data_IF_700157122990
#
_entry.id   IF_700157122990
#
_cell.length_a   1.000
_cell.length_b   1.000
_cell.length_c   1.000
_cell.angle_alpha   90.00
_cell.angle_beta   90.00
_cell.angle_gamma   90.00
#
_symmetry.space_group_name_H-M   'P 1'
#
loop_
_entity.id
_entity.type
_entity.pdbx_description
1 polymer ?
#
# COMPACT_ATOMS: atom_id res chain seq x y z
N UNK A 1 17.35 -18.59 -64.01
CA UNK A 1 17.31 -18.65 -62.79
C UNK A 1 17.82 -17.76 -61.89
N UNK A 2 17.30 -17.65 -60.57
CA UNK A 2 17.45 -17.14 -59.24
C UNK A 2 17.44 -15.32 -59.50
N UNK A 3 16.85 -14.37 -60.05
CA UNK A 3 16.69 -13.10 -59.18
C UNK A 3 16.55 -13.01 -57.69
N UNK A 4 17.28 -12.66 -57.23
CA UNK A 4 17.75 -12.50 -55.59
C UNK A 4 16.94 -11.43 -54.79
N UNK A 5 15.74 -11.29 -54.92
CA UNK A 5 14.87 -9.97 -53.85
C UNK A 5 15.43 -10.10 -51.75
N UNK A 6 16.57 -9.69 -51.74
CA UNK A 6 16.91 -9.18 -50.93
C UNK A 6 16.02 -8.22 -50.11
N UNK A 7 14.50 -8.99 -49.79
CA UNK A 7 13.83 -8.33 -48.66
C UNK A 7 14.58 -7.52 -47.69
N UNK A 8 14.50 -6.15 -47.39
CA UNK A 8 15.35 -5.40 -45.86
C UNK A 8 14.05 -5.91 -45.00
N UNK A 9 14.18 -7.04 -44.43
CA UNK A 9 13.79 -6.88 -43.29
C UNK A 9 14.19 -5.94 -42.08
N UNK A 10 14.01 -4.77 -42.39
CA UNK A 10 14.74 -3.60 -41.38
C UNK A 10 13.94 -4.46 -40.26
N UNK A 11 14.85 -4.96 -39.33
CA UNK A 11 14.39 -5.57 -37.72
C UNK A 11 14.83 -4.02 -37.20
N UNK A 12 13.72 -3.74 -36.78
CA UNK A 12 13.74 -2.38 -35.51
C UNK A 12 14.13 -3.02 -34.62
N UNK A 13 14.81 -3.22 -34.57
CA UNK A 13 15.52 -3.71 -32.61
C UNK A 13 15.48 -1.91 -32.11
N UNK A 14 13.85 -1.89 -31.18
CA UNK A 14 13.70 -0.91 -30.10
C UNK A 14 15.12 -1.42 -29.58
N UNK A 15 16.06 -0.47 -29.54
CA UNK A 15 16.79 0.03 -28.32
C UNK A 15 15.88 -0.24 -26.99
N UNK A 16 15.99 -1.49 -26.48
CA UNK A 16 14.94 -1.00 -25.09
C UNK A 16 16.18 -0.26 -24.11
N UNK A 17 15.77 0.81 -24.03
CA UNK A 17 16.14 2.01 -23.17
C UNK A 17 15.88 1.32 -22.16
N UNK A 18 16.65 1.43 -21.12
CA UNK A 18 15.90 0.63 -19.49
C UNK A 18 15.33 1.63 -19.14
N UNK A 19 13.87 0.98 -18.83
CA UNK A 19 12.79 1.42 -18.24
C UNK A 19 13.62 2.33 -17.36
N UNK A 20 13.32 3.35 -17.42
CA UNK A 20 13.96 4.08 -15.66
C UNK A 20 13.02 4.43 -14.96
N UNK A 21 13.28 3.62 -13.82
CA UNK A 21 12.23 3.44 -12.09
C UNK A 21 11.72 4.59 -12.34
N UNK A 22 10.11 5.02 -12.50
CA UNK A 22 9.59 6.25 -12.02
C UNK A 22 8.63 6.18 -11.01
N UNK A 23 8.40 7.39 -10.16
CA UNK A 23 7.82 7.86 -9.14
C UNK A 23 6.31 7.92 -9.44
N UNK A 24 5.47 7.84 -9.29
CA UNK A 24 4.09 8.61 -9.54
C UNK A 24 3.40 8.70 -7.87
N UNK A 25 2.91 10.56 -7.80
CA UNK A 25 2.68 10.90 -6.35
C UNK A 25 0.89 11.07 -6.52
N UNK A 26 0.52 10.55 -5.71
CA UNK A 26 -1.20 10.24 -5.54
C UNK A 26 -1.65 10.98 -4.54
N UNK A 27 -2.63 11.90 -4.72
CA UNK A 27 -3.54 12.59 -3.59
C UNK A 27 -4.67 11.61 -3.15
N UNK A 28 -4.73 10.84 -2.07
CA UNK A 28 -5.60 10.06 -1.42
C UNK A 28 -6.49 10.47 -0.69
N UNK A 29 -7.72 10.85 -1.20
CA UNK A 29 -8.94 11.44 -0.61
C UNK A 29 -9.67 9.77 0.16
N UNK A 30 -10.20 10.20 1.62
CA UNK A 30 -11.08 8.85 1.75
C UNK A 30 -11.27 9.72 3.25
N UNK A 31 -12.80 8.99 3.61
CA UNK A 31 -13.79 9.20 4.63
C UNK A 31 -12.98 7.71 5.42
N UNK A 32 -12.96 8.15 6.74
CA UNK A 32 -12.64 6.86 7.84
C UNK A 32 -14.73 6.54 8.29
N UNK A 33 -15.09 7.07 8.37
CA UNK A 33 -16.67 7.08 8.66
C UNK A 33 -17.37 7.04 7.56
N UNK A 34 -18.34 6.28 6.84
CA UNK A 34 -19.11 5.98 5.66
C UNK A 34 -20.12 7.19 5.65
N UNK A 35 -20.68 7.67 6.87
CA UNK A 35 -21.50 8.94 7.40
C UNK A 35 -20.99 10.08 7.26
N UNK A 36 -19.78 10.30 7.01
CA UNK A 36 -19.26 11.92 7.57
C UNK A 36 -18.31 12.19 5.54
N UNK A 37 -19.29 11.98 5.26
CA UNK A 37 -18.60 12.03 3.17
C UNK A 37 -18.29 13.35 3.35
N UNK A 38 -18.49 14.79 4.09
CA UNK A 38 -18.11 16.07 4.07
C UNK A 38 -16.98 16.26 4.51
N UNK A 39 -15.94 15.18 5.25
CA UNK A 39 -14.60 15.40 6.23
C UNK A 39 -14.18 14.20 5.47
N UNK A 40 -13.48 14.34 4.71
CA UNK A 40 -12.82 13.81 3.81
C UNK A 40 -11.06 13.89 4.13
N UNK A 41 -10.45 13.06 4.65
CA UNK A 41 -9.10 12.88 5.09
C UNK A 41 -8.15 12.39 3.71
N UNK A 42 -7.02 13.49 3.85
CA UNK A 42 -5.97 13.30 2.72
C UNK A 42 -4.98 12.81 3.26
N UNK A 43 -4.01 11.98 2.58
CA UNK A 43 -2.78 11.58 2.45
C UNK A 43 -2.19 11.38 1.33
N UNK A 44 -0.76 11.74 1.16
CA UNK A 44 -0.05 11.36 0.10
C UNK A 44 0.19 10.01 -0.13
N UNK A 45 0.06 9.25 -1.22
CA UNK A 45 0.48 8.23 -1.78
C UNK A 45 1.71 8.11 -2.61
N UNK A 46 2.81 7.33 -2.67
CA UNK A 46 3.56 6.66 -4.35
C UNK A 46 3.31 5.63 -4.61
N UNK A 47 3.18 5.38 -5.47
CA UNK A 47 3.46 4.54 -7.11
C UNK A 47 4.97 4.46 -7.40
N UNK A 48 5.49 3.56 -7.05
CA UNK A 48 6.62 3.24 -7.68
C UNK A 48 6.72 2.48 -8.64
N UNK A 49 7.38 2.63 -10.00
CA UNK A 49 7.35 1.29 -11.16
C UNK A 49 8.64 1.04 -11.15
N UNK A 50 9.05 -0.19 -11.57
CA UNK A 50 10.60 -0.73 -11.81
C UNK A 50 10.22 -1.39 -12.98
N UNK A 51 11.18 -2.16 -13.81
CA UNK A 51 10.89 -3.17 -14.29
C UNK A 51 10.14 -4.62 -14.07
N UNK A 52 10.74 -5.23 -12.62
CA UNK A 52 10.09 -5.87 -12.15
C UNK A 52 8.56 -5.96 -11.43
N UNK A 53 8.15 -5.20 -11.25
CA UNK A 53 6.63 -4.43 -11.08
C UNK A 53 6.56 -3.08 -10.27
N UNK A 54 5.55 -2.81 -9.54
CA UNK A 54 5.32 -1.80 -8.83
C UNK A 54 5.01 -1.98 -7.40
N UNK A 55 5.46 -0.50 -6.19
CA UNK A 55 4.74 -0.62 -4.99
C UNK A 55 4.25 0.79 -4.76
N UNK A 56 3.29 0.61 -4.30
CA UNK A 56 2.01 1.55 -3.83
C UNK A 56 2.00 1.91 -1.72
N UNK A 57 2.48 2.69 -1.47
CA UNK A 57 2.55 3.23 -0.42
C UNK A 57 2.34 4.81 -0.05
N UNK A 58 2.58 4.83 1.81
CA UNK A 58 2.32 5.84 1.95
C UNK A 58 3.73 7.06 2.36
N UNK A 59 3.28 8.03 1.35
CA UNK A 59 4.51 9.16 1.56
C UNK A 59 5.17 9.58 2.49
N UNK A 60 4.50 9.47 3.65
CA UNK A 60 4.58 9.82 5.42
C UNK A 60 5.56 8.62 5.84
N UNK A 61 5.49 7.49 4.92
CA UNK A 61 5.94 6.06 5.13
C UNK A 61 7.90 6.21 4.73
N UNK A 62 7.41 6.52 2.95
CA UNK A 62 8.85 7.23 2.77
C UNK A 62 9.64 8.00 3.44
N UNK A 63 8.87 8.93 3.95
CA UNK A 63 9.83 10.08 4.89
C UNK A 63 10.31 9.04 6.01
N UNK A 64 9.67 8.81 6.88
CA UNK A 64 10.02 8.37 7.93
C UNK A 64 11.05 7.10 8.12
N UNK A 65 11.10 6.34 7.11
CA UNK A 65 11.31 5.02 6.84
C UNK A 65 13.01 5.87 6.68
N UNK A 66 13.14 6.92 5.43
CA UNK A 66 14.16 7.48 5.02
C UNK A 66 14.92 8.34 6.18
N UNK A 67 14.49 8.67 7.31
CA UNK A 67 14.77 9.89 8.15
C UNK A 67 15.16 8.36 9.29
N UNK A 68 14.86 7.49 9.54
CA UNK A 68 15.71 5.73 10.32
C UNK A 68 16.71 5.67 9.63
N UNK A 69 16.60 5.61 8.90
CA UNK A 69 18.15 4.88 7.55
C UNK A 69 19.08 5.91 7.82
N UNK A 70 18.84 7.33 8.17
CA UNK A 70 19.75 8.06 8.18
C UNK A 70 20.45 8.24 9.27
N UNK A 71 19.46 7.72 10.42
CA UNK A 71 20.15 8.09 11.73
C UNK A 71 20.72 7.06 12.21
N UNK A 72 20.22 5.52 11.65
CA UNK A 72 20.58 4.32 12.09
C UNK A 72 22.52 4.27 11.69
N UNK A 73 22.53 4.86 10.05
CA UNK A 73 23.82 4.91 9.55
C UNK A 73 24.68 5.72 10.57
N UNK A 74 24.11 6.93 10.90
CA UNK A 74 24.99 7.85 11.59
C UNK A 74 25.11 7.56 12.86
N UNK A 75 24.47 6.49 13.60
CA UNK A 75 24.46 6.42 14.52
C UNK A 75 25.44 4.60 14.60
N UNK A 76 25.84 4.19 14.08
CA UNK A 76 26.23 2.79 13.73
C UNK A 76 27.96 3.43 13.06
N UNK A 77 27.89 4.41 12.39
CA UNK A 77 29.19 5.52 12.36
C UNK A 77 29.91 5.82 13.64
N UNK A 78 29.49 6.39 14.69
CA UNK A 78 29.65 6.86 15.73
C UNK A 78 29.99 5.68 16.54
N UNK A 79 29.90 4.57 16.20
CA UNK A 79 30.32 3.15 16.86
C UNK A 79 28.94 3.02 18.15
N UNK A 80 27.44 3.24 17.77
CA UNK A 80 26.73 2.85 19.06
C UNK A 80 26.53 1.60 18.81
N UNK A 81 26.76 0.77 19.89
CA UNK A 81 26.24 -0.82 20.01
C UNK A 81 24.77 -0.17 20.68
N UNK A 82 24.20 0.59 20.92
CA UNK A 82 22.48 0.72 21.23
C UNK A 82 22.03 1.45 20.61
N UNK A 83 21.22 1.17 19.27
CA UNK A 83 20.49 1.57 18.10
C UNK A 83 19.25 2.73 19.01
N UNK A 84 19.19 3.96 18.88
CA UNK A 84 17.83 4.28 19.70
C UNK A 84 17.18 5.12 18.81
N UNK A 85 15.75 4.93 18.37
CA UNK A 85 14.95 4.86 17.35
C UNK A 85 14.29 5.90 17.85
N UNK A 86 13.90 6.95 17.31
CA UNK A 86 12.37 7.90 17.48
C UNK A 86 11.44 7.58 16.24
N UNK A 87 10.78 7.01 16.54
CA UNK A 87 9.48 6.51 15.78
C UNK A 87 8.74 7.59 15.49
N UNK A 88 8.69 8.46 14.42
CA UNK A 88 8.27 9.38 13.66
C UNK A 88 7.01 9.70 13.19
N UNK A 89 6.19 7.86 12.63
CA UNK A 89 5.93 7.96 11.57
C UNK A 89 4.38 9.08 11.49
N UNK A 90 3.95 9.87 10.90
CA UNK A 90 2.29 10.55 11.60
C UNK A 90 1.53 10.52 10.34
N UNK A 91 1.66 9.17 9.55
CA UNK A 91 0.85 8.79 8.02
C UNK A 91 -0.44 7.82 8.98
N UNK A 92 -1.72 7.84 8.38
CA UNK A 92 -2.46 7.44 9.07
C UNK A 92 -2.54 6.20 8.02
N UNK A 93 -2.01 5.59 6.36
CA UNK A 93 -1.97 4.28 5.99
C UNK A 93 -0.83 3.48 6.09
N UNK A 94 -1.19 2.80 6.61
CA UNK A 94 0.15 1.85 6.90
C UNK A 94 0.10 0.44 6.36
N UNK A 95 -0.71 -0.09 4.96
CA UNK A 95 -0.41 -0.75 4.27
C UNK A 95 0.42 -0.29 3.12
N UNK A 96 0.97 -1.32 2.37
CA UNK A 96 1.61 -1.13 1.38
C UNK A 96 0.89 -2.18 -0.25
N UNK A 97 1.22 -2.17 -1.21
CA UNK A 97 0.36 -2.91 -2.45
C UNK A 97 1.67 -2.96 -2.90
N UNK A 98 2.43 -4.65 -3.14
CA UNK A 98 3.09 -4.86 -4.71
C UNK A 98 2.51 -5.78 -5.38
N UNK A 99 3.22 -5.38 -7.01
CA UNK A 99 2.70 -5.81 -7.93
C UNK A 99 3.75 -6.10 -8.42
N UNK A 100 3.93 -7.95 -8.87
CA UNK A 100 4.76 -8.26 -9.56
C UNK A 100 4.86 -8.41 -11.11
N UNK A 101 5.63 -8.08 -12.53
CA UNK A 101 5.28 -7.87 -13.78
C UNK A 101 6.59 -9.37 -13.93
N UNK A 102 5.57 -9.92 -15.67
CA UNK A 102 4.47 -9.59 -16.40
C UNK A 102 2.78 -9.46 -16.23
N UNK A 103 2.58 -10.83 -14.88
CA UNK A 103 1.43 -11.40 -14.54
C UNK A 103 0.67 -10.65 -13.17
N UNK A 104 1.17 -9.12 -13.07
CA UNK A 104 0.34 -8.69 -11.82
C UNK A 104 -0.07 -9.37 -11.12
N UNK A 105 0.57 -10.19 -10.20
CA UNK A 105 0.46 -10.78 -9.50
C UNK A 105 0.86 -9.90 -8.20
N UNK A 106 -0.52 -9.87 -7.39
CA UNK A 106 -0.39 -8.57 -6.64
C UNK A 106 -0.81 -9.30 -4.92
N UNK A 107 -0.05 -8.40 -4.19
CA UNK A 107 0.01 -8.67 -2.72
C UNK A 107 -0.17 -7.48 -1.78
N UNK A 108 -0.62 -7.30 -0.92
CA UNK A 108 -1.03 -6.09 0.17
C UNK A 108 -0.48 -6.77 1.41
N UNK A 109 0.83 -6.27 1.69
CA UNK A 109 1.35 -5.93 3.07
C UNK A 109 1.05 -4.80 4.23
N UNK A 110 0.33 -5.69 5.11
CA UNK A 110 -0.77 -5.19 6.03
C UNK A 110 -0.36 -5.82 7.52
N UNK A 111 -0.97 -5.53 8.16
CA UNK A 111 -1.40 -5.39 10.12
C UNK A 111 -2.53 -5.52 10.05
N UNK A 112 -2.59 -6.91 10.74
CA UNK A 112 -4.33 -7.62 11.63
C UNK A 112 -3.84 -7.27 12.80
N UNK A 113 -4.83 -6.45 13.60
CA UNK A 113 -4.45 -6.52 15.38
C UNK A 113 -4.73 -5.12 15.72
N UNK A 114 -5.07 -4.82 16.89
CA UNK A 114 -5.23 -3.54 17.91
C UNK A 114 -4.60 -2.60 17.92
N UNK A 115 -2.73 -3.46 18.07
CA UNK A 115 -1.27 -2.23 18.06
C UNK A 115 -1.02 -2.82 16.56
N UNK A 116 -1.27 -2.11 15.44
CA UNK A 116 -0.91 -2.38 14.09
C UNK A 116 -0.49 -4.04 14.09
N UNK A 117 -0.76 -4.99 14.65
CA UNK A 117 -0.76 -6.38 14.86
C UNK A 117 0.74 -6.83 15.25
N UNK A 118 0.43 -7.72 15.94
CA UNK A 118 2.27 -8.66 16.46
C UNK A 118 3.09 -8.98 14.73
N UNK A 119 2.18 -9.03 14.33
CA UNK A 119 3.05 -9.58 12.86
C UNK A 119 2.60 -8.66 11.55
N UNK A 120 3.57 -8.23 10.99
CA UNK A 120 3.24 -7.99 9.53
C UNK A 120 2.83 -9.27 8.24
N UNK A 121 1.76 -9.17 7.53
CA UNK A 121 1.14 -10.14 6.74
C UNK A 121 1.50 -9.64 5.10
N UNK A 122 2.18 -10.68 4.09
CA UNK A 122 1.67 -10.35 2.90
C UNK A 122 0.93 -11.16 2.03
N UNK A 123 -0.35 -10.61 1.72
CA UNK A 123 -1.44 -11.19 1.11
C UNK A 123 -1.42 -11.52 -0.05
N UNK A 124 -1.69 -12.30 -0.88
CA UNK A 124 -2.05 -12.86 -2.38
C UNK A 124 -3.09 -12.86 -2.51
N UNK A 125 -3.57 -11.88 -3.16
CA UNK A 125 -4.36 -11.44 -3.87
C UNK A 125 -4.78 -11.68 -5.25
N UNK A 126 -5.54 -12.21 -5.67
CA UNK A 126 -5.59 -12.88 -6.85
C UNK A 126 -6.74 -12.87 -7.57
N UNK A 127 -7.85 -11.98 -7.19
CA UNK A 127 -8.90 -11.41 -7.30
C UNK A 127 -8.72 -10.34 -8.47
N UNK A 128 -9.74 -10.97 -9.92
CA UNK A 128 -9.47 -10.06 -11.43
C UNK A 128 -10.59 -8.83 -11.28
N UNK A 129 -9.95 -7.70 -11.85
CA UNK A 129 -10.71 -6.55 -12.32
C UNK A 129 -11.17 -6.59 -13.80
N UNK A 130 -12.42 -6.88 -13.83
CA UNK A 130 -13.26 -6.74 -15.09
C UNK A 130 -13.26 -5.07 -15.25
N UNK A 131 -12.46 -4.51 -16.22
CA UNK A 131 -12.87 -3.17 -16.82
C UNK A 131 -13.76 -2.72 -17.87
N UNK A 132 -14.52 -2.22 -17.69
CA UNK A 132 -15.65 -1.81 -18.92
C UNK A 132 -15.14 -0.16 -19.34
N UNK A 133 -13.89 -0.15 -20.69
CA UNK A 133 -13.54 0.82 -20.84
C UNK A 133 -14.28 1.74 -21.72
N UNK A 134 -14.98 2.86 -21.61
CA UNK A 134 -15.71 3.78 -22.24
C UNK A 134 -15.10 4.87 -23.19
N UNK A 135 -16.30 4.94 -23.95
CA UNK A 135 -15.65 6.47 -25.38
C UNK A 135 -15.42 7.60 -24.28
N UNK A 136 -15.67 8.06 -22.84
CA UNK A 136 -15.91 9.34 -22.62
C UNK A 136 -14.38 9.26 -22.12
N UNK A 137 -13.73 10.88 -22.65
CA UNK A 137 -12.30 11.36 -22.57
C UNK A 137 -12.76 12.58 -21.64
N UNK A 138 -11.68 12.62 -20.89
CA UNK A 138 -11.33 14.30 -20.19
C UNK A 138 -10.48 14.49 -20.29
N UNK A 139 -9.67 15.64 -19.72
CA UNK A 139 -8.56 16.27 -19.32
C UNK A 139 -7.91 16.24 -17.82
N UNK A 140 -7.50 15.35 -16.88
CA UNK A 140 -7.14 15.13 -16.20
C UNK A 140 -5.57 15.89 -15.26
N UNK A 141 -5.64 16.96 -14.60
CA UNK A 141 -4.42 17.65 -14.28
C UNK A 141 -4.08 17.61 -16.42
N UNK A 142 -2.55 17.62 -16.94
CA UNK A 142 -2.38 17.76 -18.08
C UNK A 142 -2.03 16.44 -19.29
N UNK A 143 -2.84 15.70 -18.51
CA UNK A 143 -3.38 13.88 -19.02
C UNK A 143 -4.24 14.03 -20.10
N UNK A 144 -4.68 13.61 -21.28
CA UNK A 144 -5.76 13.18 -21.69
C UNK A 144 -5.95 11.60 -21.48
N UNK A 145 -7.01 11.72 -20.78
CA UNK A 145 -7.96 10.73 -20.11
C UNK A 145 -9.07 9.91 -20.32
N UNK A 146 -8.76 8.56 -20.27
CA UNK A 146 -10.24 7.87 -21.15
C UNK A 146 -11.08 7.37 -20.08
N UNK A 147 -11.91 6.90 -19.74
CA UNK A 147 -12.48 6.45 -18.63
C UNK A 147 -12.68 4.98 -18.73
N UNK A 148 -12.86 4.17 -17.80
CA UNK A 148 -13.46 3.08 -17.65
C UNK A 148 -14.60 2.58 -16.14
N UNK A 149 -14.60 1.61 -15.94
CA UNK A 149 -15.60 1.12 -15.02
C UNK A 149 -15.40 0.18 -14.29
N UNK A 150 -15.29 -0.13 -13.18
CA UNK A 150 -15.13 -1.70 -12.67
C UNK A 150 -15.81 -1.88 -11.03
N UNK A 151 -16.15 -3.20 -11.03
CA UNK A 151 -16.61 -3.57 -9.60
C UNK A 151 -15.61 -4.17 -8.85
N UNK A 152 -15.08 -3.35 -7.85
CA UNK A 152 -14.05 -4.27 -7.16
C UNK A 152 -13.83 -4.64 -5.64
N UNK A 153 -14.08 -5.21 -5.09
CA UNK A 153 -14.23 -5.59 -3.12
C UNK A 153 -15.64 -4.60 -2.77
N UNK A 154 -16.80 -5.17 -3.29
CA UNK A 154 -18.01 -4.47 -2.84
C UNK A 154 -17.83 -3.10 -3.23
N UNK A 155 -16.96 -2.42 -3.85
CA UNK A 155 -17.24 -1.19 -4.94
C UNK A 155 -17.67 -0.85 -6.37
N UNK A 156 -18.44 0.10 -6.41
CA UNK A 156 -18.24 0.36 -7.53
C UNK A 156 -17.11 1.78 -8.29
N UNK A 157 -16.20 1.78 -8.92
CA UNK A 157 -15.11 2.36 -9.23
C UNK A 157 -14.93 2.87 -10.89
N UNK A 158 -14.72 4.68 -10.98
CA UNK A 158 -14.84 5.28 -12.48
C UNK A 158 -13.10 5.34 -11.94
N UNK A 159 -12.44 4.60 -13.24
CA UNK A 159 -11.31 5.28 -13.41
C UNK A 159 -11.04 6.23 -14.43
N UNK A 160 -10.14 7.02 -14.55
CA UNK A 160 -9.69 7.85 -15.46
C UNK A 160 -8.05 7.45 -16.06
N UNK A 161 -7.63 7.03 -16.71
CA UNK A 161 -6.24 6.65 -17.58
C UNK A 161 -5.99 7.09 -18.67
N UNK A 162 -4.24 7.36 -18.60
CA UNK A 162 -3.63 7.74 -20.09
C UNK A 162 -2.91 6.74 -20.63
N UNK A 163 -2.94 7.21 -21.85
CA UNK A 163 -2.00 5.97 -22.83
C UNK A 163 -0.82 6.91 -23.32
N UNK A 164 -0.68 7.83 -22.79
CA UNK A 164 0.80 9.26 -22.43
C UNK A 164 1.78 8.54 -21.61
N UNK A 165 1.51 7.97 -20.60
CA UNK A 165 2.22 7.03 -19.68
C UNK A 165 1.68 5.70 -19.89
N UNK A 166 2.46 4.97 -20.64
CA UNK A 166 2.12 3.57 -21.34
C UNK A 166 2.35 2.84 -20.23
N UNK A 167 1.91 2.60 -19.03
CA UNK A 167 2.09 1.46 -17.91
C UNK A 167 0.94 0.72 -17.39
N UNK A 168 0.65 -0.52 -17.56
CA UNK A 168 -0.99 -0.74 -17.42
C UNK A 168 -0.79 -1.01 -15.92
N UNK A 169 -0.84 -0.12 -14.92
CA UNK A 169 -0.77 0.15 -13.57
C UNK A 169 -1.79 1.30 -13.07
N UNK A 170 -1.44 1.67 -11.92
CA UNK A 170 -2.47 2.52 -11.09
C UNK A 170 -2.22 2.77 -9.63
N UNK A 171 -2.77 3.60 -8.64
CA UNK A 171 -2.62 2.80 -7.36
C UNK A 171 -3.68 2.07 -6.25
N UNK A 172 -3.12 1.72 -5.57
CA UNK A 172 -3.70 0.62 -4.85
C UNK A 172 -3.40 -0.89 -5.86
N UNK A 173 -4.32 -1.68 -5.62
CA UNK A 173 -4.86 -2.80 -6.48
C UNK A 173 -4.55 -2.64 -7.60
N UNK A 174 -5.62 -1.29 -8.32
CA UNK A 174 -5.88 -1.44 -9.59
C UNK A 174 -4.83 -1.68 -10.87
N UNK A 175 -5.32 -2.34 -11.92
CA UNK A 175 -4.54 -2.42 -12.60
C UNK A 175 -4.70 -2.90 -14.26
N UNK A 176 -4.16 -3.16 -14.99
CA UNK A 176 -4.63 -3.65 -16.53
C UNK A 176 -5.16 -2.85 -17.20
N UNK A 177 -5.71 -1.65 -17.60
CA UNK A 177 -6.37 -0.83 -18.19
C UNK A 177 -4.64 -0.31 -19.18
N UNK A 178 -5.48 0.13 -20.86
CA UNK A 178 -4.28 0.32 -21.35
C UNK A 178 -3.29 1.52 -21.24
N UNK A 179 -3.05 1.94 -19.83
CA UNK A 179 -2.20 2.82 -19.47
C UNK A 179 -2.41 3.35 -18.32
N UNK A 180 -1.47 4.36 -17.33
CA UNK A 180 -1.67 4.54 -15.97
C UNK A 180 -2.92 5.69 -15.65
N UNK A 181 -3.20 4.46 -14.74
CA UNK A 181 -4.40 5.07 -14.11
C UNK A 181 -4.25 6.81 -13.46
N UNK A 182 -4.43 7.84 -14.02
CA UNK A 182 -4.09 8.89 -13.62
C UNK A 182 -5.16 9.62 -12.40
N UNK A 183 -6.82 8.82 -12.20
CA UNK A 183 -7.71 9.12 -11.46
C UNK A 183 -8.45 8.01 -11.04
N UNK A 184 -8.60 7.56 -10.26
CA UNK A 184 -9.74 6.29 -9.87
C UNK A 184 -10.69 6.92 -8.57
N UNK A 185 -11.82 6.62 -8.35
CA UNK A 185 -12.52 7.46 -7.13
C UNK A 185 -13.99 6.09 -7.33
N UNK A 186 -14.41 6.58 -6.17
CA UNK A 186 -15.69 4.99 -5.70
C UNK A 186 -17.09 6.15 -6.00
N UNK A 187 -18.46 4.92 -6.56
CA UNK A 187 -19.33 6.20 -6.74
C UNK A 187 -19.90 6.47 -5.46
N UNK A 188 -19.44 6.07 -4.39
CA UNK A 188 -19.74 7.14 -2.73
C UNK A 188 -19.02 8.34 -3.03
N UNK A 189 -18.22 8.46 -3.60
CA UNK A 189 -17.05 9.42 -3.38
C UNK A 189 -16.54 9.50 -2.19
N UNK A 190 -16.36 8.32 -1.30
CA UNK A 190 -15.38 8.29 -0.20
C UNK A 190 -14.04 7.62 -0.09
N UNK A 191 -13.68 7.66 -1.32
CA UNK A 191 -12.24 7.49 -1.69
C UNK A 191 -12.24 7.65 -3.13
N UNK A 192 -10.80 8.51 -2.79
CA UNK A 192 -10.62 8.73 -4.53
C UNK A 192 -8.75 9.05 -4.86
N UNK A 193 -8.11 8.64 -5.15
CA UNK A 193 -7.17 8.70 -5.66
C UNK A 193 -6.62 9.59 -6.77
N UNK A 194 -5.95 10.38 -6.73
CA UNK A 194 -5.67 11.33 -8.35
C UNK A 194 -4.12 11.86 -8.25
N UNK A 195 -3.33 11.44 -9.53
CA UNK A 195 -1.90 11.57 -9.96
C UNK A 195 -1.60 13.05 -9.82
N UNK A 196 -0.32 13.51 -8.67
CA UNK A 196 -0.21 14.54 -8.60
C UNK A 196 0.89 15.31 -9.25
N UNK A 197 2.02 14.23 -9.52
CA UNK A 197 2.99 14.27 -9.81
C UNK A 197 4.11 13.12 -10.21
N UNK A 198 5.01 13.27 -11.51
CA UNK A 198 5.72 12.58 -11.92
C UNK A 198 6.70 12.67 -11.76
N UNK A 199 8.48 11.84 -11.32
CA UNK A 199 9.49 11.60 -11.22
C UNK A 199 10.12 10.46 -11.60
N UNK A 200 11.18 10.98 -12.14
CA UNK A 200 12.26 9.74 -12.48
C UNK A 200 13.37 9.20 -11.61
N UNK A 201 13.56 8.30 -11.03
CA UNK A 201 13.86 7.81 -9.87
C UNK A 201 15.26 6.83 -10.42
N UNK A 202 16.17 6.93 -9.34
CA UNK A 202 17.39 5.93 -9.53
C UNK A 202 16.81 4.52 -8.74
N UNK A 203 17.65 3.60 -9.00
CA UNK A 203 17.58 2.23 -7.71
C UNK A 203 17.66 2.19 -6.82
N UNK A 204 18.76 2.91 -6.62
CA UNK A 204 19.02 3.40 -5.00
C UNK A 204 17.83 4.33 -4.41
N UNK A 205 16.92 5.06 -5.31
CA UNK A 205 16.04 5.73 -4.21
C UNK A 205 14.34 5.06 -4.75
N UNK A 206 14.44 3.38 -5.13
CA UNK A 206 13.90 2.58 -4.66
C UNK A 206 13.93 1.88 -3.92
N UNK A 207 15.12 1.12 -3.76
CA UNK A 207 16.11 0.58 -2.20
C UNK A 207 15.37 1.43 -1.05
N UNK A 208 15.27 2.97 -1.18
CA UNK A 208 15.36 3.59 -0.06
C UNK A 208 14.39 3.36 0.51
N UNK A 209 13.00 3.24 -0.58
CA UNK A 209 11.63 2.92 -0.20
C UNK A 209 11.16 1.69 1.08
N UNK A 210 12.38 0.72 1.11
CA UNK A 210 12.38 -0.77 1.72
C UNK A 210 13.21 -0.40 3.38
N UNK A 211 12.98 0.03 4.02
CA UNK A 211 13.46 0.79 5.53
C UNK A 211 13.34 -0.64 6.02
N UNK A 212 12.29 -1.55 5.74
CA UNK A 212 12.15 -3.25 6.11
C UNK A 212 13.38 -4.05 5.89
N UNK A 213 14.41 -3.69 5.00
CA UNK A 213 15.39 -4.75 4.52
C UNK A 213 16.65 -4.23 5.50
N UNK A 214 16.29 -3.17 6.33
CA UNK A 214 17.50 -3.21 7.48
C UNK A 214 17.22 -4.56 8.44
N UNK A 215 18.62 -5.26 8.63
CA UNK A 215 18.67 -6.65 8.54
C UNK A 215 18.24 -6.76 10.37
N UNK A 216 18.72 -5.51 10.67
CA UNK A 216 17.74 -5.39 12.27
C UNK A 216 16.41 -4.94 12.69
N UNK A 217 15.83 -4.96 11.81
CA UNK A 217 14.19 -4.47 11.66
C UNK A 217 13.57 -5.01 11.03
N UNK A 218 14.24 -6.51 11.13
CA UNK A 218 13.66 -7.89 9.68
C UNK A 218 12.48 -8.39 10.45
N UNK A 219 11.07 -8.01 10.75
CA UNK A 219 10.04 -8.81 10.90
C UNK A 219 9.51 -9.22 9.66
N UNK A 220 10.52 -9.75 8.92
CA UNK A 220 9.72 -10.85 7.35
C UNK A 220 8.52 -11.31 7.91
N UNK A 221 7.21 -10.49 6.73
CA UNK A 221 5.97 -11.14 6.95
C UNK A 221 5.48 -12.02 6.50
N UNK A 222 4.59 -12.85 7.37
CA UNK A 222 3.87 -13.58 7.01
C UNK A 222 2.88 -13.65 5.55
N UNK A 223 3.80 -14.90 5.05
CA UNK A 223 2.89 -15.39 3.58
C UNK A 223 1.41 -15.51 4.16
N UNK A 224 0.33 -14.94 3.56
CA UNK A 224 -1.19 -15.79 3.86
C UNK A 224 -1.84 -15.57 2.28
N UNK A 225 -3.00 -16.46 2.16
CA UNK A 225 -3.63 -16.64 1.04
C UNK A 225 -4.75 -15.17 1.66
N UNK A 226 -5.33 -14.61 0.71
CA UNK A 226 -6.55 -13.68 1.12
C UNK A 226 -7.74 -14.31 1.74
N UNK A 227 -8.10 -15.93 1.82
CA UNK A 227 -9.07 -16.48 2.19
C UNK A 227 -8.66 -16.72 4.12
N UNK A 228 -7.40 -16.71 4.15
CA UNK A 228 -6.74 -16.55 5.45
C UNK A 228 -6.80 -15.45 5.88
N UNK A 229 -6.46 -14.57 5.05
CA UNK A 229 -6.43 -12.61 5.61
C UNK A 229 -7.70 -12.53 6.09
N UNK A 230 -9.17 -13.08 5.29
CA UNK A 230 -10.65 -13.07 5.72
C UNK A 230 -10.59 -13.39 6.79
N UNK A 231 -10.45 -14.58 7.40
CA UNK A 231 -10.81 -15.37 8.53
C UNK A 231 -10.04 -14.19 9.82
N UNK A 232 -8.84 -13.87 9.65
CA UNK A 232 -7.75 -13.57 10.63
C UNK A 232 -8.69 -11.40 10.70
N UNK A 233 -8.88 -11.03 9.69
CA UNK A 233 -9.61 -10.26 9.61
C UNK A 233 -11.30 -10.28 10.61
N UNK A 234 -11.88 -11.30 10.27
CA UNK A 234 -13.03 -11.48 10.51
C UNK A 234 -12.67 -11.71 12.50
N UNK A 235 -12.08 -12.35 12.65
CA UNK A 235 -11.41 -13.38 14.39
C UNK A 235 -11.43 -11.73 14.79
N UNK A 236 -10.70 -11.05 14.17
CA UNK A 236 -10.09 -9.00 14.80
C UNK A 236 -11.42 -8.18 15.43
N UNK A 237 -12.11 -8.78 14.72
CA UNK A 237 -13.56 -8.12 14.09
C UNK A 237 -14.43 -8.54 15.41
N UNK A 238 -14.54 -9.64 15.27
CA UNK A 238 -15.14 -10.61 17.03
C UNK A 238 -14.37 -10.30 17.42
N UNK A 239 -12.99 -10.49 18.40
CA UNK A 239 -12.21 -10.24 19.60
C UNK A 239 -11.13 -10.26 18.99
N UNK A 240 -10.81 -8.22 19.22
CA UNK A 240 -9.78 -7.98 18.94
C UNK A 240 -8.24 -7.92 19.83
N UNK A 241 -9.15 -8.30 21.31
CA UNK A 241 -8.31 -8.45 22.33
C UNK A 241 -7.43 -10.13 21.72
N UNK A 242 -7.67 -11.17 21.43
CA UNK A 242 -7.15 -12.04 21.10
C UNK A 242 -5.88 -11.96 21.15
N UNK A 243 -5.48 -11.70 19.91
CA UNK A 243 -3.44 -11.62 19.53
C UNK A 243 -2.80 -11.40 20.92
N UNK A 244 -3.81 -10.53 21.58
CA UNK A 244 -2.63 -10.07 22.96
C UNK A 244 -3.15 -10.60 24.06
N UNK A 245 -4.00 -11.48 24.08
CA UNK A 245 -4.00 -12.55 25.36
C UNK A 245 -3.11 -13.67 25.06
N UNK A 246 -2.93 -13.91 23.27
CA UNK A 246 -2.35 -15.34 23.05
C UNK A 246 -0.49 -14.53 23.66
N UNK A 247 -0.67 -13.22 23.22
CA UNK A 247 0.81 -12.59 23.56
C UNK A 247 1.61 -12.98 24.92
N UNK A 248 0.57 -12.35 25.73
CA UNK A 248 0.79 -12.05 26.89
C UNK A 248 0.97 -13.26 27.87
N UNK A 249 0.48 -13.94 27.52
CA UNK A 249 0.35 -15.34 27.78
C UNK A 249 1.84 -16.79 27.61
N UNK A 250 2.73 -15.85 26.55
CA UNK A 250 4.34 -16.72 26.23
C UNK A 250 4.77 -16.38 27.15
N UNK A 251 5.39 -17.81 27.83
CA UNK A 251 6.60 -17.49 28.71
C UNK A 251 7.86 -16.27 28.47
N UNK A 252 8.06 -15.45 29.51
CA UNK A 252 8.79 -14.28 29.49
C UNK A 252 8.52 -13.51 28.77
N UNK A 253 7.35 -13.27 28.37
CA UNK A 253 6.50 -11.81 28.16
C UNK A 253 6.17 -10.88 29.39
N UNK A 254 7.14 -9.73 29.24
CA UNK A 254 6.54 -8.61 30.51
C UNK A 254 6.29 -7.58 29.48
N UNK A 255 5.37 -6.87 28.98
CA UNK A 255 4.53 -5.55 28.61
C UNK A 255 4.81 -4.49 29.38
N UNK A 256 4.80 -3.23 29.39
CA UNK A 256 4.84 -1.84 29.85
C UNK A 256 4.10 -0.88 28.72
N UNK A 257 2.90 -0.75 29.06
CA UNK A 257 1.60 0.09 28.07
C UNK A 257 2.13 1.39 29.01
N UNK A 258 1.98 2.58 28.28
CA UNK A 258 1.57 3.68 28.61
C UNK A 258 0.39 4.13 27.73
N UNK A 259 -0.85 4.08 28.34
CA UNK A 259 -2.08 4.71 28.07
C UNK A 259 -2.41 6.08 28.90
N UNK A 260 -2.82 7.22 28.10
CA UNK A 260 -2.57 8.26 28.31
C UNK A 260 -1.71 9.26 29.88
N UNK A 261 -0.51 8.67 29.39
CA UNK A 261 0.34 9.21 30.78
C UNK A 261 0.63 8.41 31.97
N UNK A 262 -0.72 7.25 32.27
CA UNK A 262 -0.39 5.95 33.26
C UNK A 262 -0.08 4.72 32.50
N UNK A 263 1.26 4.48 33.03
CA UNK A 263 1.97 2.92 32.87
C UNK A 263 0.99 2.13 33.63
N UNK A 264 0.44 0.88 32.90
CA UNK A 264 -0.51 0.05 33.17
C UNK A 264 0.55 -1.37 33.07
N UNK A 265 0.30 -2.24 34.21
CA UNK A 265 1.02 -3.40 34.18
C UNK A 265 0.73 -4.41 34.52
N UNK A 266 -0.79 -4.66 34.39
CA UNK A 266 -1.50 -5.79 35.08
C UNK A 266 -2.03 -5.48 33.02
N UNK A 267 -1.69 -7.44 32.96
CA UNK A 267 -2.30 -8.26 31.64
C UNK A 267 -3.65 -7.61 31.40
N UNK A 268 -4.47 -8.05 32.56
CA UNK A 268 -5.87 -7.74 32.07
C UNK A 268 -6.57 -6.66 31.83
N UNK A 269 -5.96 -5.19 32.66
CA UNK A 269 -6.05 -4.25 32.51
C UNK A 269 -5.61 -4.34 31.11
N UNK A 270 -4.90 -4.42 30.74
CA UNK A 270 -4.16 -4.27 29.10
C UNK A 270 -5.07 -4.51 28.54
N UNK A 271 -5.33 -5.70 28.34
CA UNK A 271 -6.62 -6.38 27.56
C UNK A 271 -7.38 -5.65 27.42
N UNK A 272 -8.10 -5.44 28.53
CA UNK A 272 -9.25 -4.59 28.35
C UNK A 272 -8.98 -2.79 28.12
N UNK A 273 -8.50 -2.66 27.83
CA UNK A 273 -8.48 -1.24 27.42
C UNK A 273 -7.63 -1.32 26.09
N UNK A 274 -7.08 -2.58 25.09
CA UNK A 274 -6.78 -2.50 24.19
C UNK A 274 -8.13 -2.77 23.75
N UNK A 275 -8.94 -3.38 24.24
CA UNK A 275 -10.35 -4.03 23.41
C UNK A 275 -10.83 -2.90 23.24
N UNK A 276 -11.28 -2.29 24.51
CA UNK A 276 -12.09 -1.05 24.20
C UNK A 276 -11.65 -0.32 23.24
N UNK A 277 -10.25 -0.19 22.93
CA UNK A 277 -9.95 0.99 22.59
C UNK A 277 -10.11 0.64 20.76
N UNK A 278 -9.95 -0.47 20.81
CA UNK A 278 -10.18 -1.43 19.28
C UNK A 278 -11.63 -1.22 18.83
N UNK A 279 -12.33 -2.10 19.62
CA UNK A 279 -13.45 -1.95 19.51
C UNK A 279 -13.99 -0.25 19.03
N UNK A 280 -14.33 0.71 20.05
CA UNK A 280 -13.87 2.12 19.42
C UNK A 280 -13.65 2.47 18.34
N UNK A 281 -12.39 2.19 17.71
CA UNK A 281 -11.96 2.25 16.35
C UNK A 281 -12.59 1.62 15.24
N UNK A 282 -12.88 -0.02 15.19
CA UNK A 282 -13.45 -0.62 14.47
C UNK A 282 -15.17 -0.01 14.35
N UNK A 283 -15.60 0.29 14.86
CA UNK A 283 -16.93 1.66 14.94
C UNK A 283 -16.70 2.84 14.45
N UNK A 284 -15.46 3.44 14.73
CA UNK A 284 -15.83 4.61 13.99
C UNK A 284 -14.94 4.63 12.20
N UNK A 285 -14.24 3.72 12.11
CA UNK A 285 -13.29 3.26 11.31
C UNK A 285 -14.32 2.37 10.53
N UNK A 286 -15.54 2.72 9.84
CA UNK A 286 -16.25 1.82 9.12
C UNK A 286 -16.45 1.76 7.71
N UNK A 287 -15.68 2.51 7.23
CA UNK A 287 -15.23 2.76 5.48
C UNK A 287 -13.75 2.18 4.94
N UNK A 288 -13.86 1.08 4.65
CA UNK A 288 -12.47 0.47 4.50
C UNK A 288 -12.29 0.63 2.68
N UNK A 289 -11.06 0.78 2.51
CA UNK A 289 -11.15 0.63 0.80
C UNK A 289 -11.85 -0.57 -0.12
N UNK A 290 -12.00 -1.59 0.71
CA UNK A 290 -12.66 -2.35 0.55
C UNK A 290 -13.82 -2.89 1.41
N UNK A 291 -14.71 -2.72 0.86
CA UNK A 291 -15.99 -3.66 1.72
C UNK A 291 -16.50 -4.89 2.06
N UNK A 292 -15.59 -5.64 0.72
CA UNK A 292 -15.72 -7.14 0.22
C UNK A 292 -14.04 -7.71 0.68
N UNK A 293 -14.09 -8.28 1.34
CA UNK A 293 -12.92 -9.25 1.28
C UNK A 293 -12.28 -10.70 0.84
N UNK A 294 -13.46 -11.13 0.08
CA UNK A 294 -13.82 -12.39 -0.53
C UNK A 294 -13.91 -12.76 -1.96
#
# INVERSE_FOLDING_TARGET
MKKLVFLLFIFCIALQTPIAAQRFTYEYKYAIDSTRKDSLNTEHMILDISKSGSKFYSKAKYESDSLIKAEVEKQMKMGSSNIQMKSGYKGSINFSVEKNYPDFKTYLLTNVGAIGGVSKYKVLDDRKMEWKILKEQQKIGEFNAQKAETNFAGRKWTAWFTTDIPFQDGPYKFHGLPGLIVKIESADKTHSMELKGVKKITEDQLTASNSSELSILRNKPLDISQNQYVKLVEQYRKDPGQSMRELLNRPGMKMKFNVNGKEVTDPNDMIRQIEKTAKDKLKKENNPIELKLD
#
